data_IF_319173666157
#
_entry.id   IF_319173666157
#
_cell.length_a   1.000
_cell.length_b   1.000
_cell.length_c   1.000
_cell.angle_alpha   90.00
_cell.angle_beta   90.00
_cell.angle_gamma   90.00
#
_symmetry.space_group_name_H-M   'P 1'
#
loop_
_entity.id
_entity.type
_entity.pdbx_description
1 polymer ?
#
# COMPACT_ATOMS: atom_id res chain seq x y z
N UNK A 1 -9.89 0.34 5.97
CA UNK A 1 -9.22 1.02 5.42
C UNK A 1 -9.67 2.85 6.19
N UNK A 2 -10.79 3.36 6.67
CA UNK A 2 -10.52 4.87 7.74
C UNK A 2 -9.68 4.99 8.79
N UNK A 3 -10.03 3.79 9.40
CA UNK A 3 -9.05 3.77 10.55
C UNK A 3 -7.66 3.91 10.78
N UNK A 4 -6.88 3.01 9.85
CA UNK A 4 -5.58 2.39 9.08
C UNK A 4 -5.38 4.15 8.54
N UNK A 5 -5.62 5.20 7.96
CA UNK A 5 -5.56 6.15 7.37
C UNK A 5 -5.25 7.05 8.35
N UNK A 6 -6.32 6.99 9.14
CA UNK A 6 -6.33 8.22 10.25
C UNK A 6 -4.89 8.00 11.23
N UNK A 7 -4.90 6.70 11.41
CA UNK A 7 -3.52 6.56 12.30
C UNK A 7 -2.23 6.76 11.46
N UNK A 8 -2.03 6.19 10.30
CA UNK A 8 -1.55 6.94 9.36
C UNK A 8 -0.88 7.95 9.19
N UNK A 9 -2.03 8.53 8.49
CA UNK A 9 -1.79 10.15 8.55
C UNK A 9 -0.67 10.75 9.77
N UNK A 10 -1.16 10.38 10.79
CA UNK A 10 -0.76 10.73 12.13
C UNK A 10 1.41 9.97 12.38
N UNK A 11 1.34 9.09 11.90
CA UNK A 11 2.78 8.25 12.27
C UNK A 11 3.80 8.83 11.25
N UNK A 12 2.90 8.94 10.11
CA UNK A 12 3.59 9.35 8.88
C UNK A 12 3.62 11.22 8.69
N UNK A 13 3.28 12.15 9.85
CA UNK A 13 3.43 13.21 9.86
C UNK A 13 2.57 13.94 8.92
N UNK A 14 1.38 12.88 7.96
CA UNK A 14 0.83 13.77 6.77
C UNK A 14 -0.02 15.38 6.73
N UNK A 15 -0.11 15.95 5.74
CA UNK A 15 -0.70 16.90 5.72
C UNK A 15 -1.98 17.17 5.30
N UNK A 16 -1.91 16.42 4.20
CA UNK A 16 -3.42 16.30 3.34
C UNK A 16 -3.82 14.90 2.96
N UNK A 17 -4.74 14.40 3.22
CA UNK A 17 -5.58 13.11 2.49
C UNK A 17 -6.75 13.99 1.65
N UNK A 18 -7.26 13.44 0.75
CA UNK A 18 -8.20 13.18 -0.36
C UNK A 18 -9.00 14.74 -0.33
N UNK A 19 -7.45 15.78 -0.59
CA UNK A 19 -7.76 16.99 -0.96
C UNK A 19 -7.96 17.63 0.23
N UNK A 20 -8.24 17.25 1.50
CA UNK A 20 -8.23 18.09 2.50
C UNK A 20 -7.35 17.63 3.72
N UNK A 21 -7.40 18.75 4.73
CA UNK A 21 -6.30 18.54 5.99
C UNK A 21 -6.70 16.85 6.38
N UNK A 22 -5.36 16.33 6.92
CA UNK A 22 -5.54 15.14 7.78
C UNK A 22 -6.38 14.90 9.04
N UNK A 23 -6.93 14.38 9.53
CA UNK A 23 -8.00 14.46 10.88
C UNK A 23 -7.33 15.10 11.52
N UNK A 24 -6.23 14.39 12.30
CA UNK A 24 -5.31 14.96 13.25
C UNK A 24 -5.01 16.55 12.81
N UNK A 25 -4.63 17.25 12.11
CA UNK A 25 -4.46 18.23 11.94
C UNK A 25 -5.94 19.39 11.76
N UNK A 26 -6.82 19.20 11.98
CA UNK A 26 -8.40 19.57 11.78
C UNK A 26 -8.22 20.35 12.98
N UNK A 27 -8.78 21.63 13.38
CA UNK A 27 -8.20 22.43 14.73
C UNK A 27 -9.94 21.81 15.57
N UNK A 28 -9.00 21.67 17.13
CA UNK A 28 -10.02 20.99 18.20
C UNK A 28 -9.68 19.55 18.28
N UNK A 29 -8.91 18.59 17.00
CA UNK A 29 -9.17 17.48 16.86
C UNK A 29 -7.17 17.31 17.59
N UNK A 30 -6.42 17.52 17.13
CA UNK A 30 -5.12 16.93 17.67
C UNK A 30 -5.18 15.48 17.72
N UNK A 31 -4.18 15.09 18.54
CA UNK A 31 -4.01 13.85 19.34
C UNK A 31 -5.30 12.36 19.39
N UNK A 32 -5.99 13.58 19.61
CA UNK A 32 -7.32 12.70 19.91
C UNK A 32 -7.84 11.72 19.00
N UNK A 33 -7.39 12.30 17.43
CA UNK A 33 -7.52 11.25 16.26
C UNK A 33 -7.26 10.02 16.70
N UNK A 34 -6.39 9.79 17.41
CA UNK A 34 -5.73 8.24 17.67
C UNK A 34 -6.79 7.51 18.12
N UNK A 35 -7.63 8.03 19.32
CA UNK A 35 -8.90 6.85 19.73
C UNK A 35 -9.75 7.18 18.67
N UNK A 36 -9.73 8.15 17.65
CA UNK A 36 -11.06 8.29 16.50
C UNK A 36 -10.97 7.03 15.98
N UNK A 37 -9.55 6.79 15.49
CA UNK A 37 -8.82 5.84 14.91
C UNK A 37 -9.66 4.33 15.63
N UNK A 38 -9.46 4.27 16.81
CA UNK A 38 -9.80 2.90 17.50
C UNK A 38 -11.69 3.01 17.74
N UNK A 39 -12.27 3.68 17.84
CA UNK A 39 -13.46 4.40 17.29
C UNK A 39 -13.90 3.58 15.95
N UNK A 40 -13.29 4.16 15.15
CA UNK A 40 -13.17 3.58 13.58
C UNK A 40 -13.36 2.20 13.49
N UNK A 41 -11.94 1.26 13.79
CA UNK A 41 -12.02 0.06 13.47
C UNK A 41 -13.12 -0.68 14.97
N UNK A 42 -13.66 -0.30 15.77
CA UNK A 42 -14.64 -0.98 16.46
C UNK A 42 -16.04 -0.92 15.83
N UNK A 43 -16.19 -0.17 15.15
CA UNK A 43 -17.50 0.27 14.54
C UNK A 43 -17.41 -1.00 12.79
N UNK A 44 -16.30 -0.93 12.82
CA UNK A 44 -16.66 -2.23 11.46
C UNK A 44 -16.79 -3.92 12.39
N UNK A 45 -16.70 -3.59 13.35
CA UNK A 45 -16.99 -4.99 14.28
C UNK A 45 -18.41 -4.77 14.66
N UNK A 46 -18.66 -4.10 15.37
CA UNK A 46 -20.27 -3.75 15.30
C UNK A 46 -20.94 -3.40 14.00
N UNK A 47 -20.83 -3.16 12.95
CA UNK A 47 -21.43 -2.58 12.16
C UNK A 47 -21.67 -4.44 11.00
N UNK A 48 -20.53 -5.04 11.62
CA UNK A 48 -20.37 -6.49 11.25
C UNK A 48 -21.06 -7.77 11.76
N UNK A 49 -21.50 -7.98 13.45
CA UNK A 49 -22.23 -8.21 14.31
C UNK A 49 -23.99 -7.50 13.45
N UNK A 50 -24.08 -6.22 13.83
CA UNK A 50 -25.40 -5.97 13.81
C UNK A 50 -25.87 -6.23 12.49
N UNK A 51 -25.20 -6.06 10.72
CA UNK A 51 -26.05 -6.31 10.03
C UNK A 51 -25.32 -7.69 9.32
N UNK A 52 -25.45 -8.61 9.61
CA UNK A 52 -25.27 -9.83 9.64
C UNK A 52 -24.72 -10.40 8.12
N UNK A 53 -23.35 -9.54 7.75
CA UNK A 53 -22.21 -10.29 7.07
C UNK A 53 -22.42 -11.78 7.76
N UNK A 54 -23.24 -12.65 6.69
CA UNK A 54 -24.37 -13.32 7.60
C UNK A 54 -23.67 -14.23 8.23
N UNK A 55 -25.47 -15.04 9.20
CA UNK A 55 -23.87 -15.62 10.28
C UNK A 55 -23.06 -17.17 9.93
N UNK A 56 -23.39 -17.52 8.46
CA UNK A 56 -22.41 -18.30 7.25
C UNK A 56 -21.22 -17.34 7.40
N UNK A 57 -21.09 -16.32 7.20
CA UNK A 57 -19.73 -15.61 6.53
C UNK A 57 -18.97 -15.32 8.15
N UNK A 58 -19.61 -15.54 9.38
CA UNK A 58 -18.91 -15.46 10.55
C UNK A 58 -19.24 -16.39 11.22
N UNK A 59 -19.75 -17.71 10.93
CA UNK A 59 -19.49 -18.95 11.51
C UNK A 59 -18.57 -19.55 10.58
N UNK A 60 -18.13 -19.79 9.07
CA UNK A 60 -17.10 -20.48 8.61
C UNK A 60 -15.51 -19.94 9.01
N UNK A 61 -15.60 -18.61 8.95
CA UNK A 61 -14.08 -17.45 9.45
C UNK A 61 -14.89 -16.20 10.23
N UNK A 62 -14.88 -16.51 11.62
CA UNK A 62 -15.10 -15.12 12.93
C UNK A 62 -14.26 -14.00 12.81
N UNK A 63 -12.92 -14.90 12.06
CA UNK A 63 -11.62 -13.94 12.96
C UNK A 63 -11.55 -13.09 11.30
N UNK A 64 -11.71 -13.47 10.48
CA UNK A 64 -11.56 -12.92 8.71
C UNK A 64 -11.56 -11.49 8.90
N UNK A 65 -12.11 -10.24 9.12
CA UNK A 65 -11.59 -9.19 9.47
C UNK A 65 -10.42 -8.84 10.28
N UNK A 66 -10.52 -9.27 10.97
CA UNK A 66 -9.61 -9.35 12.70
C UNK A 66 -8.19 -9.71 11.94
N UNK A 67 -8.01 -10.92 11.06
CA UNK A 67 -6.89 -11.53 10.60
C UNK A 67 -6.54 -9.96 9.77
N UNK A 68 -7.06 -9.62 8.56
CA UNK A 68 -6.41 -8.25 7.90
C UNK A 68 -6.28 -7.78 8.59
N UNK A 69 -6.94 -7.15 9.39
CA UNK A 69 -6.75 -6.23 10.24
C UNK A 69 -5.25 -6.33 11.10
N UNK A 70 -5.05 -7.20 11.70
CA UNK A 70 -3.74 -7.66 12.35
C UNK A 70 -2.72 -7.63 11.38
N UNK A 71 -2.60 -8.88 9.97
CA UNK A 71 -1.79 -8.25 8.90
C UNK A 71 -1.43 -7.26 8.66
N UNK A 72 -2.45 -6.00 8.34
CA UNK A 72 -1.91 -4.61 7.97
C UNK A 72 -1.04 -4.36 8.90
N UNK A 73 -1.57 -4.44 10.36
CA UNK A 73 -0.49 -3.64 11.40
C UNK A 73 0.66 -4.31 11.26
N UNK A 74 0.92 -5.57 11.38
CA UNK A 74 1.65 -6.14 10.92
C UNK A 74 2.82 -5.58 9.64
N UNK A 75 2.14 -5.26 8.36
CA UNK A 75 2.69 -4.61 7.76
C UNK A 75 2.82 -3.09 8.29
N UNK A 76 2.60 -2.69 8.54
CA UNK A 76 3.13 -1.44 9.24
C UNK A 76 3.99 -1.11 9.97
N UNK A 77 3.96 -1.67 11.36
CA UNK A 77 5.16 -2.22 12.01
C UNK A 77 6.23 -2.61 11.42
N UNK A 78 6.34 -3.27 9.77
CA UNK A 78 7.23 -3.53 8.94
C UNK A 78 7.82 -2.49 8.02
N UNK A 79 6.94 -1.22 8.12
CA UNK A 79 7.29 0.13 7.30
C UNK A 79 8.39 0.55 8.29
N UNK A 80 7.77 1.01 9.53
CA UNK A 80 7.82 2.56 10.81
C UNK A 80 9.73 1.45 11.23
N UNK A 81 9.26 0.00 11.19
CA UNK A 81 11.01 -0.41 11.36
C UNK A 81 12.18 -0.31 10.99
N UNK A 82 11.70 -0.40 9.16
CA UNK A 82 12.53 -0.15 8.45
C UNK A 82 13.04 0.91 8.21
N UNK A 83 11.94 2.12 8.44
CA UNK A 83 12.44 3.61 8.31
C UNK A 83 12.23 4.36 9.37
N UNK A 84 13.11 4.08 10.31
CA UNK A 84 13.46 4.67 11.52
C UNK A 84 13.55 6.11 11.55
N UNK A 85 12.73 7.42 11.90
CA UNK A 85 13.50 8.55 11.62
C UNK A 85 14.52 9.03 12.15
N UNK A 86 14.84 8.56 13.20
CA UNK A 86 16.30 9.03 13.67
C UNK A 86 17.36 8.56 12.74
N UNK A 87 17.31 7.70 12.06
CA UNK A 87 18.71 6.95 11.56
C UNK A 87 18.32 6.52 10.03
N UNK A 88 18.79 7.27 8.85
CA UNK A 88 18.85 6.34 7.50
C UNK A 88 19.96 5.28 7.54
N UNK A 89 19.61 3.99 7.01
CA UNK A 89 20.15 3.21 6.74
C UNK A 89 19.35 2.13 5.35
N UNK A 90 20.06 2.33 4.57
CA UNK A 90 19.80 2.42 3.26
C UNK A 90 20.32 0.53 2.79
N UNK A 91 20.76 0.16 3.71
CA UNK A 91 21.06 -1.20 3.59
C UNK A 91 19.93 -2.17 4.16
N UNK A 92 18.84 -1.78 4.55
CA UNK A 92 17.44 -2.25 4.94
C UNK A 92 17.05 -2.41 3.53
N UNK A 93 16.78 -1.18 3.00
CA UNK A 93 15.58 -1.06 1.48
C UNK A 93 16.55 -2.04 0.64
N UNK A 94 15.90 -3.35 0.72
CA UNK A 94 16.08 -4.84 0.06
C UNK A 94 14.55 -4.78 -0.74
N UNK A 95 15.09 -5.73 -2.23
CA UNK A 95 13.42 -6.02 -2.74
C UNK A 95 12.40 -7.00 -1.79
N UNK A 96 13.22 -7.85 -1.18
CA UNK A 96 12.57 -8.57 -0.42
C UNK A 96 11.88 -7.71 0.96
N UNK A 97 12.29 -7.29 1.56
CA UNK A 97 11.80 -5.98 2.65
C UNK A 97 10.98 -5.34 2.03
N UNK A 98 11.01 -4.80 0.42
CA UNK A 98 9.68 -4.31 0.37
C UNK A 98 8.80 -5.05 -0.40
N UNK A 99 8.60 -6.22 -0.51
CA UNK A 99 7.36 -6.53 -0.97
C UNK A 99 6.87 -7.16 -0.21
N UNK A 100 7.45 -7.73 1.56
CA UNK A 100 6.99 -7.84 2.22
C UNK A 100 6.31 -6.87 3.08
N UNK A 101 6.88 -5.61 2.96
CA UNK A 101 5.93 -4.09 3.68
C UNK A 101 4.67 -4.45 2.82
N UNK A 102 4.36 -4.26 1.72
CA UNK A 102 3.66 -3.78 0.95
C UNK A 102 2.55 -5.04 0.72
N UNK A 103 3.11 -6.55 0.66
CA UNK A 103 2.29 -7.53 0.64
C UNK A 103 1.05 -7.13 2.11
N UNK A 104 1.79 -7.05 3.36
CA UNK A 104 1.02 -6.80 4.38
C UNK A 104 0.08 -5.76 4.51
N UNK A 105 1.04 -4.68 4.74
CA UNK A 105 0.91 -2.86 4.81
C UNK A 105 -0.68 -3.13 3.90
N UNK A 106 -0.58 -3.51 2.47
CA UNK A 106 -1.48 -2.94 1.28
C UNK A 106 -2.91 -3.95 0.88
N UNK A 107 -1.60 -5.01 0.49
CA UNK A 107 -2.13 -6.10 -0.78
C UNK A 107 -3.35 -6.78 0.05
N UNK A 108 -3.25 -7.21 1.58
CA UNK A 108 -4.53 -8.01 1.99
C UNK A 108 -5.48 -7.14 2.05
N UNK A 109 -5.43 -5.83 2.92
CA UNK A 109 -7.13 -5.61 3.08
C UNK A 109 -7.49 -4.47 1.92
N UNK A 110 -6.35 -4.11 0.90
CA UNK A 110 -7.14 -3.41 -0.62
C UNK A 110 -7.89 -4.67 -1.39
N UNK A 111 -7.21 -5.68 -1.81
CA UNK A 111 -7.15 -6.83 -2.70
C UNK A 111 -7.97 -8.06 -2.25
N UNK A 112 -7.34 -8.30 -1.03
CA UNK A 112 -8.04 -9.74 -0.73
C UNK A 112 -9.00 -9.71 -0.04
N UNK A 113 -9.00 -8.62 0.84
CA UNK A 113 -10.21 -8.67 1.77
C UNK A 113 -11.70 -8.51 0.97
N UNK A 114 -11.99 -7.72 0.18
CA UNK A 114 -12.89 -6.97 -0.32
C UNK A 114 -13.23 -8.57 -1.22
N UNK A 115 -12.45 -9.11 -2.23
CA UNK A 115 -12.95 -10.27 -2.47
C UNK A 115 -13.49 -11.10 -2.18
N UNK A 116 -12.89 -11.96 -0.80
CA UNK A 116 -12.31 -13.05 -0.31
C UNK A 116 -14.10 -12.61 0.87
N UNK A 117 -14.20 -11.59 1.15
CA UNK A 117 -15.51 -11.17 2.11
C UNK A 117 -16.69 -11.40 0.58
N UNK A 118 -16.97 -11.08 -0.54
CA UNK A 118 -17.35 -11.29 -1.25
C UNK A 118 -18.06 -13.23 -1.48
N UNK A 119 -16.33 -13.74 -1.59
CA UNK A 119 -17.02 -15.36 -2.09
C UNK A 119 -17.10 -15.97 -0.58
N UNK A 120 -17.09 -15.44 0.72
CA UNK A 120 -17.67 -16.25 1.62
C UNK A 120 -19.83 -15.45 1.98
N UNK A 121 -19.75 -14.53 1.69
CA UNK A 121 -20.82 -13.77 1.52
C UNK A 121 -21.82 -14.96 0.39
N UNK A 122 -21.27 -14.99 -0.79
CA UNK A 122 -21.67 -16.36 -1.93
C UNK A 122 -21.51 -17.92 -1.98
N UNK A 123 -21.13 -18.40 -0.81
CA UNK A 123 -21.00 -19.87 -0.50
C UNK A 123 -19.70 -20.18 -1.25
N UNK A 124 -18.64 -19.21 -1.78
CA UNK A 124 -17.30 -20.17 -1.80
C UNK A 124 -16.50 -20.46 -0.75
N UNK A 125 -16.58 -20.85 -0.07
CA UNK A 125 -15.58 -21.23 0.92
C UNK A 125 -14.66 -21.99 1.04
N UNK A 126 -14.08 -22.61 -0.06
CA UNK A 126 -13.47 -23.78 0.06
C UNK A 126 -11.23 -23.00 0.04
N UNK A 127 -10.75 -24.00 0.75
CA UNK A 127 -9.67 -23.32 0.65
C UNK A 127 -8.73 -23.04 -0.33
N UNK A 128 -9.11 -24.16 -1.41
CA UNK A 128 -8.56 -23.84 -2.91
C UNK A 128 -8.73 -22.68 -3.53
N UNK A 129 -10.08 -22.43 -3.61
CA UNK A 129 -10.49 -20.89 -3.82
C UNK A 129 -10.26 -19.68 -3.31
N UNK A 130 -10.09 -19.66 -2.23
CA UNK A 130 -9.34 -18.83 -1.46
C UNK A 130 -7.84 -18.46 -1.69
N UNK A 131 -7.23 -19.52 -1.97
CA UNK A 131 -6.21 -19.81 -2.66
C UNK A 131 -5.60 -19.32 -3.87
N UNK A 132 -6.29 -19.68 -4.64
CA UNK A 132 -6.34 -18.80 -5.83
C UNK A 132 -6.44 -17.92 -5.80
N UNK A 133 -7.76 -16.91 -5.20
CA UNK A 133 -7.90 -15.96 -5.51
C UNK A 133 -6.74 -14.92 -5.02
N UNK A 134 -6.26 -15.43 -3.52
CA UNK A 134 -5.15 -14.70 -2.92
C UNK A 134 -3.65 -14.74 -3.71
N UNK A 135 -3.54 -15.56 -4.63
CA UNK A 135 -2.35 -15.77 -5.64
C UNK A 135 -2.52 -14.47 -6.84
N UNK A 136 -3.61 -13.75 -6.87
CA UNK A 136 -3.87 -13.11 -7.90
C UNK A 136 -4.21 -12.02 -7.20
N UNK A 137 -4.52 -11.85 -6.16
CA UNK A 137 -5.22 -10.48 -5.40
C UNK A 137 -3.87 -9.48 -4.35
N UNK A 138 -2.99 -10.87 -4.31
CA UNK A 138 -1.65 -10.28 -3.95
C UNK A 138 -0.57 -9.30 -3.97
N UNK A 139 -0.39 -10.29 -5.63
CA UNK A 139 0.07 -9.20 -6.99
C UNK A 139 -0.31 -7.84 -7.42
N UNK A 140 -1.76 -7.67 -7.35
CA UNK A 140 -2.44 -6.84 -7.63
C UNK A 140 -2.14 -5.69 -6.83
N UNK A 141 -2.15 -6.43 -5.58
CA UNK A 141 -1.61 -5.60 -4.19
C UNK A 141 -0.26 -4.60 -4.49
N UNK A 142 0.88 -5.72 -4.90
CA UNK A 142 2.05 -5.09 -5.28
C UNK A 142 2.17 -4.32 -5.91
N UNK A 143 1.44 -4.33 -7.20
CA UNK A 143 1.28 -3.19 -8.15
C UNK A 143 1.07 -1.77 -7.84
N UNK A 144 -0.51 -1.91 -7.22
CA UNK A 144 -1.18 -1.03 -6.46
C UNK A 144 -0.32 0.07 -5.79
N UNK A 145 0.48 -1.25 -4.98
CA UNK A 145 1.27 -0.06 -3.75
C UNK A 145 2.57 0.44 -4.54
N UNK A 146 2.93 0.11 -5.69
CA UNK A 146 4.29 0.29 -6.48
C UNK A 146 3.90 1.84 -7.33
N UNK A 147 2.61 1.66 -7.37
CA UNK A 147 2.26 2.91 -8.49
C UNK A 147 1.97 4.08 -6.93
N UNK A 148 1.39 3.70 -5.89
CA UNK A 148 1.00 4.54 -5.00
C UNK A 148 2.42 5.04 -4.41
N UNK A 149 3.94 4.30 -4.69
CA UNK A 149 5.25 5.09 -4.07
C UNK A 149 5.55 5.80 -5.62
N UNK A 150 5.54 5.56 -6.42
CA UNK A 150 5.92 6.27 -7.68
C UNK A 150 4.99 7.57 -7.69
N UNK A 151 3.31 7.48 -7.56
CA UNK A 151 2.76 8.53 -7.80
C UNK A 151 2.90 9.39 -6.79
N UNK A 152 3.50 9.16 -5.24
CA UNK A 152 4.29 9.99 -4.31
C UNK A 152 5.58 10.96 -4.39
N UNK A 153 6.31 10.30 -5.54
CA UNK A 153 7.24 11.14 -6.00
C UNK A 153 6.68 12.17 -6.68
N UNK A 154 5.85 11.44 -8.34
CA UNK A 154 6.04 11.71 -9.80
C UNK A 154 4.48 12.07 -9.67
N UNK A 155 3.43 12.00 -9.04
CA UNK A 155 2.26 12.45 -9.06
C UNK A 155 2.39 13.49 -9.25
N UNK A 156 1.04 14.20 -9.71
CA UNK A 156 0.36 15.64 -9.94
C UNK A 156 -0.25 15.94 -7.92
N UNK A 157 0.19 16.43 -6.97
CA UNK A 157 -0.88 16.47 -5.90
C UNK A 157 -2.07 17.16 -6.17
N UNK A 158 -2.56 17.93 -7.06
CA UNK A 158 -3.79 18.34 -7.63
C UNK A 158 -5.17 16.77 -7.05
N UNK A 159 -4.44 16.17 -8.78
CA UNK A 159 -5.01 14.56 -8.87
C UNK A 159 -4.55 13.70 -7.77
N UNK A 160 -3.29 13.38 -7.05
CA UNK A 160 -3.43 12.51 -6.13
C UNK A 160 -4.55 12.84 -4.88
N UNK A 161 -4.52 14.11 -4.45
CA UNK A 161 -5.48 14.42 -3.37
C UNK A 161 -4.02 14.91 -2.25
N UNK A 162 -2.76 14.38 -2.10
CA UNK A 162 -1.85 14.50 -1.24
C UNK A 162 -0.51 14.81 -1.53
N UNK A 163 0.38 15.34 -0.44
CA UNK A 163 1.84 15.75 -0.97
C UNK A 163 2.28 14.37 -0.40
N UNK A 164 3.19 14.00 -1.58
CA UNK A 164 4.26 12.92 -1.56
C UNK A 164 5.83 13.56 -0.20
N UNK A 165 5.57 12.57 0.43
CA UNK A 165 6.12 12.51 1.85
C UNK A 165 7.76 11.52 1.89
N UNK A 166 7.44 10.18 0.95
CA UNK A 166 8.16 9.13 1.02
C UNK A 166 9.68 9.16 1.15
N UNK A 167 10.32 10.21 0.66
CA UNK A 167 11.93 10.76 0.73
C UNK A 167 12.31 11.44 1.67
N UNK A 168 11.37 12.21 2.32
CA UNK A 168 11.03 13.05 3.81
C UNK A 168 11.05 12.21 5.00
N UNK A 169 10.22 11.51 4.41
CA UNK A 169 9.74 10.02 5.55
C UNK A 169 10.32 8.50 6.00
N UNK A 170 11.72 8.85 4.70
CA UNK A 170 13.00 7.66 5.00
C UNK A 170 12.22 6.41 4.55
N UNK A 171 11.25 6.80 3.71
CA UNK A 171 10.32 5.38 3.53
C UNK A 171 11.19 4.46 2.53
N UNK A 172 10.76 3.01 2.62
CA UNK A 172 11.36 1.83 1.83
C UNK A 172 10.30 2.00 1.05
N UNK A 173 10.28 2.73 -0.23
CA UNK A 173 9.40 2.70 -0.98
C UNK A 173 9.99 2.30 -2.21
N UNK A 174 9.56 1.97 -3.37
CA UNK A 174 9.66 1.31 -4.87
C UNK A 174 10.90 2.08 -5.34
N UNK A 175 10.92 3.16 -5.64
CA UNK A 175 11.74 3.96 -6.07
C UNK A 175 13.37 4.05 -5.06
N UNK A 176 13.21 3.87 -3.86
CA UNK A 176 14.41 3.87 -3.06
C UNK A 176 15.07 2.58 -3.69
N UNK A 177 14.52 0.86 -3.64
CA UNK A 177 15.07 -0.27 -3.59
C UNK A 177 15.17 -0.09 -5.30
N UNK A 178 14.45 0.36 -5.95
CA UNK A 178 15.04 0.19 -7.33
C UNK A 178 16.15 0.82 -7.96
N UNK A 179 16.55 2.51 -7.36
CA UNK A 179 17.22 3.14 -7.31
C UNK A 179 18.65 2.78 -7.17
N UNK A 180 18.64 1.77 -5.60
CA UNK A 180 20.09 1.26 -4.96
C UNK A 180 20.19 -0.06 -5.97
N UNK A 181 19.80 -0.45 -6.76
CA UNK A 181 20.10 -1.42 -8.00
C UNK A 181 20.85 -0.87 -8.81
N UNK A 182 20.35 0.30 -9.00
CA UNK A 182 21.43 1.09 -10.34
C UNK A 182 22.22 2.25 -9.82
N UNK A 183 22.03 2.82 -8.79
CA UNK A 183 23.42 3.37 -8.23
C UNK A 183 24.59 2.94 -8.68
N UNK A 184 25.40 3.85 -8.54
CA UNK A 184 27.36 3.75 -8.80
C UNK A 184 27.50 3.98 -7.22
N UNK A 185 29.27 3.74 -6.45
CA UNK A 185 29.33 4.31 -5.51
C UNK A 185 28.77 5.55 -5.21
N UNK A 186 29.18 6.68 -6.18
CA UNK A 186 28.98 8.05 -6.07
C UNK A 186 27.51 8.32 -6.09
N UNK A 187 26.60 7.88 -6.58
CA UNK A 187 25.18 8.44 -7.00
C UNK A 187 24.76 7.64 -5.49
N UNK A 188 25.07 6.60 -4.89
CA UNK A 188 24.80 5.71 -3.65
C UNK A 188 25.25 6.70 -2.61
N UNK A 189 25.95 7.48 -2.53
CA UNK A 189 26.49 8.45 -1.63
C UNK A 189 25.42 9.91 -1.37
N UNK A 190 25.36 9.90 -2.49
CA UNK A 190 24.08 11.40 -2.79
C UNK A 190 22.99 10.89 -2.11
N UNK A 191 22.48 9.70 -2.46
CA UNK A 191 20.93 9.23 -1.67
C UNK A 191 21.56 8.80 -0.06
N UNK A 192 22.44 8.43 0.21
CA UNK A 192 22.93 8.49 1.69
C UNK A 192 22.78 10.00 2.27
N UNK A 193 23.15 10.86 1.44
CA UNK A 193 23.33 12.11 2.20
C UNK A 193 22.10 13.01 2.19
N UNK A 194 21.04 12.85 1.89
CA UNK A 194 20.00 13.85 1.00
C UNK A 194 18.57 12.74 1.24
N UNK A 195 18.06 11.45 1.27
CA UNK A 195 17.37 10.52 2.07
C UNK A 195 17.10 11.01 3.23
N UNK A 196 15.88 10.92 3.31
CA UNK A 196 15.21 10.94 4.58
C UNK A 196 15.43 12.48 5.76
N UNK A 197 15.44 13.57 4.63
CA UNK A 197 15.75 14.76 4.73
C UNK A 197 14.44 15.74 4.93
N UNK A 198 14.07 16.73 5.21
CA UNK A 198 13.23 17.26 5.84
C UNK A 198 13.22 18.48 4.46
N UNK A 199 14.16 18.89 4.62
CA UNK A 199 14.88 20.20 3.45
C UNK A 199 14.80 20.00 1.88
N UNK A 200 14.24 20.72 1.64
CA UNK A 200 13.38 20.89 0.29
C UNK A 200 14.16 20.83 -1.14
N UNK A 201 15.66 21.04 -0.75
CA UNK A 201 16.92 20.92 -1.76
C UNK A 201 17.71 19.32 -1.82
N UNK A 202 17.46 19.05 0.05
CA UNK A 202 17.94 17.69 -0.19
C UNK A 202 16.77 16.46 -1.04
N UNK A 203 15.32 16.76 -1.26
CA UNK A 203 14.37 16.23 -2.05
C UNK A 203 14.57 16.21 -3.22
N UNK A 204 15.19 17.36 -3.52
CA UNK A 204 15.01 17.85 -5.14
C UNK A 204 16.49 17.07 -5.81
N UNK A 205 17.60 17.29 -4.87
CA UNK A 205 18.32 15.94 -5.43
C UNK A 205 18.36 14.81 -5.38
N UNK A 206 17.40 13.98 -4.62
CA UNK A 206 16.84 13.08 -4.72
C UNK A 206 16.28 12.31 -5.72
N UNK A 207 14.98 13.02 -6.24
CA UNK A 207 14.50 13.37 -7.30
C UNK A 207 15.38 13.56 -8.69
N UNK A 208 16.43 14.89 -9.04
CA UNK A 208 17.10 14.71 -10.32
C UNK A 208 18.14 13.42 -9.90
N UNK A 209 18.62 12.51 -8.94
CA UNK A 209 19.20 11.53 -8.92
C UNK A 209 18.12 9.95 -9.86
N UNK A 210 16.72 9.99 -9.15
CA UNK A 210 15.75 9.71 -9.69
C UNK A 210 15.98 9.80 -11.61
N UNK A 211 15.58 10.75 -12.24
CA UNK A 211 15.36 10.72 -13.38
C UNK A 211 16.86 10.90 -14.38
N UNK A 212 18.18 10.89 -13.50
CA UNK A 212 19.17 10.83 -14.31
C UNK A 212 19.09 9.09 -14.46
N UNK A 213 18.96 8.19 -13.74
CA UNK A 213 18.73 6.90 -13.73
C UNK A 213 17.33 6.27 -14.53
N UNK A 214 16.96 7.26 -15.04
CA UNK A 214 15.52 6.86 -16.00
C UNK A 214 14.46 6.12 -15.24
N UNK A 215 13.93 6.26 -13.91
CA UNK A 215 13.32 5.52 -12.62
C UNK A 215 11.46 6.11 -13.23
N UNK A 216 11.22 6.83 -14.30
CA UNK A 216 10.19 6.56 -15.00
C UNK A 216 10.41 5.95 -16.24
N UNK A 217 10.79 5.75 -16.90
CA UNK A 217 10.82 4.45 -17.65
C UNK A 217 10.92 3.21 -17.13
N UNK A 218 11.78 2.99 -15.97
CA UNK A 218 11.74 1.71 -15.03
C UNK A 218 10.37 1.48 -14.70
N UNK A 219 9.38 2.48 -13.97
CA UNK A 219 8.11 2.33 -13.83
C UNK A 219 7.13 1.80 -14.62
N UNK A 220 7.35 2.48 -16.04
CA UNK A 220 6.86 1.98 -17.37
C UNK A 220 6.76 0.68 -17.83
N UNK A 221 8.19 0.37 -18.13
CA UNK A 221 8.42 -1.23 -18.10
C UNK A 221 7.62 -2.37 -17.06
N UNK A 222 8.19 -1.60 -15.77
CA UNK A 222 7.49 -2.65 -14.64
C UNK A 222 5.98 -3.01 -14.91
N UNK A 223 4.88 -1.53 -14.71
CA UNK A 223 3.48 -1.50 -15.10
C UNK A 223 3.06 -1.93 -16.20
N UNK A 224 3.62 -2.40 -17.58
CA UNK A 224 3.26 -3.08 -18.32
C UNK A 224 3.28 -4.72 -18.19
N UNK A 225 5.10 -4.84 -17.69
CA UNK A 225 4.73 -6.02 -17.37
C UNK A 225 4.19 -6.98 -16.58
N UNK A 226 3.88 -6.00 -15.49
CA UNK A 226 2.95 -6.37 -14.22
C UNK A 226 1.75 -6.40 -14.51
N UNK A 227 1.20 -5.74 -15.75
CA UNK A 227 0.09 -5.95 -16.23
C UNK A 227 -0.14 -7.60 -16.45
N UNK A 228 0.60 -7.21 -17.94
CA UNK A 228 0.85 -8.95 -18.56
C UNK A 228 0.85 -9.95 -17.88
N UNK A 229 1.69 -10.45 -16.90
CA UNK A 229 1.85 -11.40 -15.63
C UNK A 229 0.37 -11.31 -14.78
N UNK A 230 -0.19 -9.95 -14.67
CA UNK A 230 -1.49 -10.26 -13.49
C UNK A 230 -2.96 -11.13 -14.53
N UNK A 231 -2.34 -10.69 -16.17
CA UNK A 231 -3.50 -11.51 -16.75
C UNK A 231 -3.27 -12.96 -17.18
N UNK A 232 -2.08 -13.06 -16.78
CA UNK A 232 -1.75 -14.80 -17.33
C UNK A 232 -1.98 -15.81 -15.75
N UNK A 233 -2.06 -14.58 -14.43
CA UNK A 233 -1.77 -15.05 -13.27
C UNK A 233 -3.85 -15.45 -13.31
N UNK A 234 -4.30 -14.09 -13.69
CA UNK A 234 -5.75 -14.50 -13.58
C UNK A 234 -6.58 -15.92 -14.64
N UNK A 235 -5.76 -15.99 -16.39
CA UNK A 235 -5.77 -17.09 -16.58
C UNK A 235 -5.59 -18.32 -15.97
N UNK A 236 -4.72 -18.29 -15.30
CA UNK A 236 -4.66 -19.99 -14.51
C UNK A 236 -5.37 -20.17 -13.20
N UNK A 237 -5.45 -18.93 -12.71
CA UNK A 237 -5.75 -19.46 -11.29
C UNK A 237 -7.33 -19.20 -11.07
N UNK A 238 -7.88 -18.13 -12.12
CA UNK A 238 -9.44 -18.11 -11.50
C UNK A 238 -10.72 -18.97 -12.19
N UNK A 239 -10.11 -20.39 -12.87
CA UNK A 239 -10.40 -21.42 -13.41
C UNK A 239 -12.19 -22.02 -12.45
N UNK A 240 -12.16 -21.80 -11.38
CA UNK A 240 -13.64 -21.48 -10.13
C UNK A 240 -13.96 -20.39 -9.87
N UNK A 241 -13.41 -19.31 -10.20
CA UNK A 241 -13.80 -18.05 -9.59
C UNK A 241 -14.16 -17.33 -11.23
N UNK A 242 -15.62 -16.30 -11.26
CA UNK A 242 -15.70 -15.44 -12.59
C UNK A 242 -14.56 -14.92 -12.57
N UNK A 243 -13.72 -14.96 -14.02
CA UNK A 243 -12.12 -14.13 -14.35
C UNK A 243 -12.80 -12.50 -14.45
N UNK A 244 -13.98 -12.12 -14.88
CA UNK A 244 -14.57 -10.95 -14.95
C UNK A 244 -14.38 -9.94 -13.74
N UNK A 245 -14.57 -10.12 -12.60
CA UNK A 245 -13.92 -9.63 -11.44
C UNK A 245 -12.54 -9.49 -11.31
N UNK A 246 -11.74 -10.40 -11.47
CA UNK A 246 -9.93 -10.05 -11.61
C UNK A 246 -9.91 -9.08 -12.81
N UNK A 247 -10.13 -9.28 -14.03
CA UNK A 247 -10.07 -8.60 -14.84
C UNK A 247 -10.83 -6.82 -14.78
N UNK A 248 -11.90 -6.99 -14.08
CA UNK A 248 -12.35 -5.55 -13.84
C UNK A 248 -11.73 -4.73 -12.84
N UNK A 249 -10.60 -5.35 -11.45
CA UNK A 249 -10.14 -4.66 -10.96
C UNK A 249 -8.81 -4.30 -11.18
N UNK A 250 -7.97 -5.56 -12.09
CA UNK A 250 -6.55 -4.99 -13.08
C UNK A 250 -6.86 -3.82 -13.87
N UNK A 251 -8.22 -3.87 -14.96
CA UNK A 251 -8.33 -2.31 -15.30
C UNK A 251 -8.57 -1.35 -14.64
N UNK A 252 -9.14 -1.19 -13.02
CA UNK A 252 -9.53 -0.41 -12.64
C UNK A 252 -7.52 0.50 -12.21
N UNK A 253 -7.22 -0.75 -11.70
CA UNK A 253 -5.34 -0.14 -11.41
C UNK A 253 -4.51 0.19 -12.37
N UNK A 254 -4.83 -0.29 -13.62
CA UNK A 254 -3.99 -0.23 -14.67
C UNK A 254 -3.69 1.17 -15.51
N UNK A 255 -2.33 2.06 -15.00
CA UNK A 255 -2.42 3.76 -15.47
C UNK A 255 -3.32 3.94 -14.90
N UNK A 256 -3.43 3.80 -13.76
CA UNK A 256 -4.34 4.85 -13.26
C UNK A 256 -3.44 6.01 -12.55
N UNK A 257 -4.28 6.91 -13.11
CA UNK A 257 -3.95 8.31 -12.63
C UNK A 257 -4.09 8.90 -10.96
N UNK A 258 -4.58 8.26 -10.09
CA UNK A 258 -5.12 8.36 -8.69
C UNK A 258 -5.04 6.76 -7.90
#
# INVERSE_FOLDING_TARGET
>A
QAFFLVADDIMDASLTRRGQLCWYKKEGIGLDAINDAFLLASSVYILTVLFGLSWETVRINPFFPFQTAYQTELGQMLDLITAPVSKVDLNRFSEQRYKAIVKYKTAFYSFYLPVAAAMYMTGFDSKEEHDNAKAILLEMGEFFQIQDDYLDCYGDPELTGKVGTDIQDNKCSWLVVECLRRVTPNQRQILEENYGCKEPEKVIKVKELYDSLGMRAAFQEYEESSYQRLQELIQKHANRLPKEIFLGLARKIYKRQK
#
